data_IF_357972269679
#
_entry.id   IF_357972269679
#
_cell.length_a   1.000
_cell.length_b   1.000
_cell.length_c   1.000
_cell.angle_alpha   90.00
_cell.angle_beta   90.00
_cell.angle_gamma   90.00
#
_symmetry.space_group_name_H-M   'P 1'
#
loop_
_entity.id
_entity.type
_entity.pdbx_description
1 polymer ?
#
# COMPACT_ATOMS: atom_id res chain seq x y z
N UNK A 1 4.95 -0.02 -1.13
CA UNK A 1 4.80 -1.20 -2.01
C UNK A 1 5.65 -2.61 -1.77
N UNK A 2 5.16 -3.79 -1.56
CA UNK A 2 5.61 -4.86 -1.69
C UNK A 2 5.03 -5.82 -2.99
N UNK A 3 6.09 -6.26 -3.94
CA UNK A 3 5.83 -7.21 -4.87
C UNK A 3 6.34 -8.34 -4.90
N UNK A 4 5.83 -9.49 -4.76
CA UNK A 4 6.57 -11.09 -5.02
C UNK A 4 6.07 -11.63 -6.21
N UNK A 5 7.01 -11.81 -7.04
CA UNK A 5 6.43 -12.92 -8.55
C UNK A 5 7.22 -12.60 -9.70
N UNK A 6 7.23 -13.16 -10.71
CA UNK A 6 6.25 -14.55 -10.80
C UNK A 6 7.24 -15.76 -10.18
N UNK A 7 6.16 -16.29 -9.07
CA UNK A 7 6.68 -17.86 -8.80
C UNK A 7 6.82 -18.86 -9.80
N UNK A 8 7.36 -20.16 -9.37
CA UNK A 8 8.09 -20.99 -10.68
C UNK A 8 6.25 -21.75 -11.20
N UNK A 9 5.34 -20.99 -10.30
CA UNK A 9 4.18 -21.21 -11.17
C UNK A 9 3.18 -20.40 -11.97
N UNK A 10 3.49 -19.00 -12.13
CA UNK A 10 3.38 -17.44 -12.44
C UNK A 10 2.72 -17.21 -11.42
N UNK A 11 2.39 -17.55 -10.35
CA UNK A 11 1.89 -16.75 -8.81
C UNK A 11 2.31 -15.53 -8.33
N UNK A 12 2.02 -14.66 -8.25
CA UNK A 12 2.60 -13.01 -7.35
C UNK A 12 1.46 -13.03 -6.24
N UNK A 13 2.08 -11.93 -5.29
CA UNK A 13 1.20 -11.16 -4.38
C UNK A 13 1.73 -9.79 -4.30
N UNK A 14 0.97 -9.13 -4.27
CA UNK A 14 1.40 -7.47 -3.87
C UNK A 14 0.39 -7.13 -2.83
N UNK A 15 1.16 -6.04 -2.25
CA UNK A 15 0.80 -5.27 -1.41
C UNK A 15 0.76 -3.80 -1.21
N UNK A 16 0.00 -2.78 -2.11
CA UNK A 16 -0.10 -1.80 -2.60
C UNK A 16 -1.12 -0.60 -1.85
N UNK A 17 -0.70 0.75 -1.27
CA UNK A 17 -1.40 1.56 -1.19
C UNK A 17 -1.85 2.24 -2.14
N UNK A 18 -2.96 2.44 -2.48
CA UNK A 18 -3.67 3.42 -3.47
C UNK A 18 -4.46 3.93 -2.75
N UNK A 19 -4.68 5.79 -2.90
CA UNK A 19 -5.17 6.53 -2.23
C UNK A 19 -5.84 6.44 -1.06
N UNK A 20 -4.65 5.95 0.02
CA UNK A 20 -4.67 5.81 1.39
C UNK A 20 -5.46 4.52 2.08
N UNK A 21 -5.59 3.82 0.78
CA UNK A 21 -6.15 2.55 0.98
C UNK A 21 -4.91 1.79 0.79
N UNK A 22 -4.95 0.38 2.06
CA UNK A 22 -4.05 -0.77 1.32
C UNK A 22 -4.70 -1.93 0.66
N UNK A 23 -4.30 -2.01 -0.43
CA UNK A 23 -4.82 -3.45 -0.91
C UNK A 23 -3.29 -4.55 -1.10
N UNK A 24 -4.14 -5.85 -0.75
CA UNK A 24 -3.37 -6.84 -0.99
C UNK A 24 -4.37 -7.99 -2.62
N UNK A 25 -3.18 -7.54 -3.40
CA UNK A 25 -3.36 -8.41 -4.75
C UNK A 25 -2.61 -9.87 -4.60
N UNK A 26 -3.71 -10.97 -5.15
CA UNK A 26 -3.63 -12.75 -5.30
C UNK A 26 -3.78 -13.15 -6.45
N UNK A 27 -2.72 -13.41 -7.61
CA UNK A 27 -2.60 -14.18 -8.46
C UNK A 27 -1.78 -15.10 -8.61
N UNK A 28 -2.61 -16.91 -8.62
CA UNK A 28 -2.61 -17.89 -8.31
C UNK A 28 -1.70 -18.04 -9.82
N UNK A 29 -2.08 -16.90 -11.00
CA UNK A 29 -1.44 -17.51 -12.43
C UNK A 29 -2.02 -18.07 -13.55
N UNK A 30 -3.63 -18.38 -12.73
CA UNK A 30 -3.92 -19.37 -13.94
C UNK A 30 -5.56 -17.71 -14.26
N UNK A 31 -5.91 -17.92 -15.35
CA UNK A 31 -6.85 -17.36 -15.87
C UNK A 31 -7.97 -16.21 -15.39
N UNK A 32 -8.50 -16.75 -14.29
CA UNK A 32 -9.31 -16.68 -13.41
C UNK A 32 -8.62 -16.26 -11.70
N UNK A 33 -7.04 -16.12 -11.59
CA UNK A 33 -6.92 -16.49 -10.49
C UNK A 33 -6.31 -15.25 -9.57
N UNK A 34 -6.80 -13.95 -10.21
CA UNK A 34 -6.40 -12.86 -9.72
C UNK A 34 -7.92 -12.03 -8.56
N UNK A 35 -7.41 -12.06 -7.68
CA UNK A 35 -7.82 -11.68 -6.02
C UNK A 35 -7.61 -10.25 -5.86
N UNK A 36 -8.43 -9.37 -5.64
CA UNK A 36 -8.04 -8.43 -4.72
C UNK A 36 -8.24 -7.95 -3.64
N UNK A 37 -7.94 -7.24 -2.52
CA UNK A 37 -8.62 -7.88 -1.05
C UNK A 37 -8.07 -6.47 -0.69
N UNK A 38 -9.38 -5.82 0.30
CA UNK A 38 -8.93 -4.38 0.38
C UNK A 38 -9.15 -4.52 1.99
N UNK A 39 -7.70 -4.36 2.67
CA UNK A 39 -7.62 -4.31 4.33
C UNK A 39 -7.58 -2.60 5.06
N UNK A 40 -8.90 -2.41 5.53
CA UNK A 40 -9.24 -1.44 5.91
C UNK A 40 -8.52 -1.35 7.25
N UNK A 41 -7.87 -0.12 7.19
CA UNK A 41 -7.69 0.49 8.66
C UNK A 41 -8.68 1.26 9.59
N UNK A 42 -8.81 1.35 10.91
CA UNK A 42 -9.82 1.67 11.96
C UNK A 42 -10.06 2.98 11.15
N UNK A 43 -9.44 3.69 10.80
CA UNK A 43 -8.73 5.40 10.82
C UNK A 43 -9.62 5.20 9.22
N UNK A 44 -10.05 4.50 8.35
CA UNK A 44 -10.33 4.13 6.30
C UNK A 44 -9.04 4.46 5.91
N UNK A 45 -7.98 4.92 6.34
CA UNK A 45 -6.70 5.56 5.82
C UNK A 45 -5.41 5.25 6.88
N UNK A 46 -4.70 4.58 5.42
CA UNK A 46 -2.76 4.26 5.96
C UNK A 46 -2.26 5.31 5.57
N UNK A 47 -2.18 6.39 5.34
CA UNK A 47 -1.49 7.65 4.45
C UNK A 47 -1.86 9.10 5.25
N UNK A 48 -1.92 8.50 7.00
CA UNK A 48 -2.44 9.38 8.06
C UNK A 48 -0.89 9.61 8.71
N UNK A 49 0.23 9.63 8.50
CA UNK A 49 1.58 9.52 9.10
C UNK A 49 1.65 8.96 9.65
N UNK A 50 0.78 8.04 10.49
CA UNK A 50 1.35 7.12 11.23
C UNK A 50 1.37 5.61 11.05
N UNK A 51 2.19 4.78 11.75
CA UNK A 51 2.98 3.74 11.57
C UNK A 51 1.47 2.73 11.43
N UNK A 52 1.96 1.82 10.85
CA UNK A 52 1.03 0.85 10.32
C UNK A 52 1.97 -0.55 10.32
N UNK A 53 1.33 -1.73 10.58
CA UNK A 53 1.74 -3.05 10.68
C UNK A 53 1.27 -3.69 9.60
N UNK A 54 1.61 -4.27 8.52
CA UNK A 54 0.65 -5.06 7.75
C UNK A 54 1.36 -6.46 8.02
N UNK A 55 0.45 -7.52 7.91
CA UNK A 55 1.06 -9.29 8.03
C UNK A 55 0.23 -9.59 6.62
N UNK A 56 0.83 -10.49 5.56
CA UNK A 56 -0.02 -11.19 4.96
C UNK A 56 1.17 -12.27 4.88
N UNK A 57 0.66 -13.24 5.06
CA UNK A 57 0.36 -14.96 5.26
C UNK A 57 0.15 -15.48 4.35
N UNK A 58 1.08 -16.97 3.46
CA UNK A 58 0.64 -17.55 2.61
C UNK A 58 0.88 -18.64 2.69
N UNK A 59 -0.33 -19.79 2.73
CA UNK A 59 0.24 -21.83 3.20
C UNK A 59 -0.78 -22.10 3.05
N UNK A 60 -0.48 -22.92 2.17
CA UNK A 60 -1.37 -24.30 1.92
C UNK A 60 -3.06 -23.67 1.01
N UNK A 61 -2.90 -22.69 0.38
CA UNK A 61 -3.88 -22.16 -0.05
C UNK A 61 -4.82 -21.18 0.90
N UNK A 62 -4.54 -20.94 1.91
CA UNK A 62 -4.82 -19.96 2.50
C UNK A 62 -4.27 -18.82 2.29
N UNK A 63 -4.72 -17.38 2.14
CA UNK A 63 -3.99 -15.78 2.63
C UNK A 63 -4.62 -15.49 3.82
N UNK A 64 -3.90 -15.27 4.54
CA UNK A 64 -4.81 -14.45 5.92
C UNK A 64 -3.46 -13.61 6.08
N UNK A 65 -4.49 -12.01 6.43
CA UNK A 65 -4.31 -10.61 6.04
C UNK A 65 -4.59 -10.30 7.40
N UNK A 66 -3.81 -9.14 7.53
CA UNK A 66 -4.22 -8.06 9.00
C UNK A 66 -3.74 -6.86 8.90
N UNK A 67 -4.22 -5.64 9.17
CA UNK A 67 -4.02 -4.34 9.62
C UNK A 67 -4.18 -3.80 10.58
N UNK A 68 -2.44 -3.55 11.25
CA UNK A 68 -2.59 -3.26 13.01
C UNK A 68 -3.17 -4.23 13.37
N UNK A 69 -4.20 -3.86 14.66
CA UNK A 69 -4.71 -4.73 15.25
C UNK A 69 -6.20 -5.15 15.07
N UNK A 70 -5.99 -4.91 14.21
CA UNK A 70 -7.84 -5.73 13.18
C UNK A 70 -7.88 -7.05 13.22
N UNK A 71 -9.11 -7.78 13.19
CA UNK A 71 -9.03 -8.83 13.32
C UNK A 71 -8.24 -9.63 11.98
N UNK A 72 -7.72 -10.90 12.39
CA UNK A 72 -6.87 -11.37 11.14
C UNK A 72 -8.14 -12.19 10.64
N UNK A 73 -7.96 -11.57 8.87
CA UNK A 73 -8.86 -12.80 7.90
C UNK A 73 -8.19 -13.26 6.90
N UNK A 74 -9.03 -14.45 6.61
CA UNK A 74 -8.66 -15.35 5.78
C UNK A 74 -9.39 -15.22 4.55
N UNK A 75 -8.70 -15.78 3.50
CA UNK A 75 -9.33 -16.27 2.18
C UNK A 75 -8.81 -17.33 1.47
N UNK A 76 -9.79 -18.39 0.84
CA UNK A 76 -9.24 -19.26 0.05
C UNK A 76 -8.52 -18.86 -1.13
N UNK A 77 -7.28 -19.06 -1.54
CA UNK A 77 -6.38 -19.11 -2.97
C UNK A 77 -6.70 -20.33 -3.85
N UNK A 78 -6.07 -20.80 -4.80
CA UNK A 78 -5.35 -22.08 -5.26
C UNK A 78 -3.74 -22.05 -4.76
N UNK A 79 -3.68 -22.93 -4.32
CA UNK A 79 -1.82 -23.08 -3.72
C UNK A 79 -0.54 -22.23 -4.67
N UNK A 80 -0.02 -21.81 -4.35
CA UNK A 80 1.24 -21.22 -5.60
C UNK A 80 2.24 -21.31 -5.14
N UNK A 81 3.29 -21.47 -5.37
CA UNK A 81 4.67 -21.64 -5.08
C UNK A 81 5.24 -19.96 -5.71
N UNK A 82 6.09 -19.26 -4.72
CA UNK A 82 6.49 -17.92 -4.50
C UNK A 82 8.01 -18.27 -4.54
N UNK A 83 8.79 -19.55 -4.15
CA UNK A 83 10.08 -20.07 -4.02
C UNK A 83 10.54 -19.83 -5.42
N UNK A 84 11.46 -18.83 -5.04
CA UNK A 84 12.24 -18.48 -6.18
C UNK A 84 12.15 -17.55 -7.01
N UNK A 85 10.81 -16.84 -6.64
CA UNK A 85 10.09 -15.42 -6.90
C UNK A 85 11.01 -14.36 -6.48
N UNK A 86 10.94 -13.07 -6.97
CA UNK A 86 12.22 -12.22 -6.66
C UNK A 86 10.92 -10.99 -5.97
N UNK A 87 11.59 -10.56 -5.23
CA UNK A 87 10.64 -9.55 -4.11
C UNK A 87 11.45 -7.84 -4.19
N UNK A 88 10.12 -7.39 -4.39
CA UNK A 88 10.36 -5.69 -5.12
C UNK A 88 10.03 -5.10 -3.56
N UNK A 89 10.42 -4.04 -2.82
CA UNK A 89 9.81 -3.16 -1.95
C UNK A 89 10.11 -1.48 -2.41
N UNK A 90 8.80 -1.30 -2.01
CA UNK A 90 8.76 0.39 -2.32
C UNK A 90 8.86 0.55 -4.00
N UNK A 91 9.21 -0.14 -4.60
CA UNK A 91 8.91 -0.22 -6.29
C UNK A 91 9.81 -0.89 -6.98
N UNK A 92 9.56 -0.38 -8.43
CA UNK A 92 10.28 -1.34 -8.97
C UNK A 92 10.94 -0.14 -10.29
N UNK A 93 12.24 -0.39 -10.78
CA UNK A 93 12.94 0.49 -11.96
C UNK A 93 11.98 0.36 -12.94
N UNK A 94 12.47 1.30 -13.74
CA UNK A 94 10.86 1.70 -14.88
C UNK A 94 11.89 0.49 -16.05
N UNK A 95 12.48 -0.38 -16.26
CA UNK A 95 12.84 -1.04 -17.05
C UNK A 95 11.93 -2.52 -16.71
N UNK A 96 12.03 -2.52 -15.24
CA UNK A 96 10.82 -3.83 -15.00
C UNK A 96 9.05 -3.59 -14.85
N UNK A 97 9.01 -2.20 -14.95
CA UNK A 97 7.48 -1.56 -14.81
C UNK A 97 6.38 -2.30 -15.64
N UNK A 98 7.31 -1.94 -17.45
CA UNK A 98 6.58 -2.78 -18.02
C UNK A 98 6.19 -4.46 -18.20
N UNK A 99 6.84 -4.77 -17.06
CA UNK A 99 6.89 -6.41 -16.95
C UNK A 99 5.85 -7.27 -16.04
N UNK A 100 5.70 -5.85 -15.14
CA UNK A 100 4.56 -6.40 -13.65
C UNK A 100 3.23 -6.71 -14.17
N UNK A 101 2.41 -7.45 -13.84
CA UNK A 101 1.08 -7.57 -14.10
C UNK A 101 0.59 -6.43 -14.11
N UNK A 102 -0.83 -6.72 -15.03
CA UNK A 102 -1.66 -5.28 -15.29
C UNK A 102 -2.82 -5.05 -13.83
N UNK A 103 -2.49 -5.78 -12.73
CA UNK A 103 -3.56 -5.99 -11.74
C UNK A 103 -2.27 -4.96 -10.60
N UNK A 104 -1.26 -4.72 -10.91
CA UNK A 104 -0.25 -4.26 -9.79
C UNK A 104 -0.27 -2.78 -10.32
N UNK A 105 -0.77 -1.98 -9.73
CA UNK A 105 -0.75 -0.48 -9.49
C UNK A 105 0.50 0.05 -9.91
N UNK A 106 1.45 -0.55 -9.46
CA UNK A 106 3.30 0.44 -9.50
C UNK A 106 3.47 0.34 -11.04
N UNK A 107 2.73 -0.69 -12.16
CA UNK A 107 2.78 -0.67 -13.01
C UNK A 107 2.72 0.38 -13.87
N UNK A 108 1.90 1.48 -13.33
CA UNK A 108 1.24 2.61 -13.99
C UNK A 108 1.54 3.70 -13.00
N UNK A 109 1.80 3.60 -12.19
CA UNK A 109 1.11 4.36 -10.96
C UNK A 109 2.83 4.83 -10.33
N UNK A 110 3.18 5.62 -9.80
CA UNK A 110 4.24 5.81 -8.58
C UNK A 110 4.92 5.00 -7.65
N UNK A 111 5.85 4.62 -7.68
CA UNK A 111 6.63 4.48 -6.56
C UNK A 111 6.34 4.58 -5.18
N UNK A 112 6.29 3.82 -4.15
CA UNK A 112 6.17 4.10 -2.62
C UNK A 112 6.90 4.95 -2.60
N UNK A 113 6.11 6.09 -1.67
CA UNK A 113 6.64 7.73 -0.89
C UNK A 113 6.48 7.04 0.27
N UNK A 114 7.46 7.18 1.79
CA UNK A 114 7.01 6.61 2.85
C UNK A 114 8.34 5.93 3.25
N UNK A 115 7.94 5.74 4.66
CA UNK A 115 9.26 5.04 5.38
C UNK A 115 8.74 3.32 5.28
N UNK A 116 9.43 2.69 5.29
CA UNK A 116 9.90 0.69 5.74
C UNK A 116 9.97 0.49 6.59
N UNK A 117 10.20 -0.13 7.63
CA UNK A 117 11.17 -1.02 8.46
C UNK A 117 10.36 -2.34 9.08
N UNK A 118 11.55 -2.69 9.90
CA UNK A 118 10.96 -4.10 10.49
C UNK A 118 10.06 -5.04 9.46
N UNK A 119 10.33 -4.97 8.59
CA UNK A 119 10.24 -6.26 6.81
C UNK A 119 10.24 -7.42 7.35
N UNK A 120 10.08 -8.40 7.36
CA UNK A 120 10.08 -9.98 7.67
C UNK A 120 10.04 -10.26 6.62
N UNK A 121 10.30 -11.53 6.26
CA UNK A 121 9.61 -13.13 5.42
C UNK A 121 9.91 -14.06 6.12
N UNK A 122 9.32 -15.66 5.76
CA UNK A 122 9.57 -16.82 5.76
C UNK A 122 9.84 -16.62 7.48
N UNK A 123 8.69 -16.50 8.17
CA UNK A 123 8.45 -17.17 9.63
C UNK A 123 8.93 -16.39 10.55
N UNK A 124 9.48 -14.86 10.00
CA UNK A 124 10.02 -13.99 10.89
C UNK A 124 11.38 -13.20 10.72
N UNK A 125 12.36 -13.63 9.85
CA UNK A 125 13.19 -13.76 9.38
C UNK A 125 13.14 -11.43 8.74
N UNK A 126 14.29 -11.33 9.54
CA UNK A 126 14.25 -9.83 9.70
C UNK A 126 15.46 -9.56 8.30
N UNK A 127 14.44 -8.43 7.69
CA UNK A 127 15.83 -8.19 6.38
C UNK A 127 16.34 -6.94 6.59
N UNK A 128 17.64 -7.14 6.32
CA UNK A 128 18.51 -5.95 6.78
C UNK A 128 18.08 -4.36 5.50
N UNK A 129 17.66 -4.05 5.55
CA UNK A 129 16.78 -3.19 4.14
C UNK A 129 17.80 -2.11 3.93
N UNK A 130 19.16 -1.85 4.40
CA UNK A 130 20.29 -0.72 4.32
C UNK A 130 20.87 -1.49 2.97
N UNK A 131 21.40 -2.65 3.45
CA UNK A 131 21.94 -3.66 2.36
C UNK A 131 21.41 -4.40 1.31
N UNK A 132 20.16 -4.16 1.24
CA UNK A 132 19.91 -3.90 0.26
C UNK A 132 19.26 -3.13 -1.02
N UNK A 133 19.85 -1.78 -0.09
CA UNK A 133 19.76 -0.17 -1.13
C UNK A 133 21.19 0.00 -2.06
N UNK A 134 21.24 -0.62 -3.21
CA UNK A 134 21.93 -0.49 -3.93
C UNK A 134 22.11 0.59 -4.88
N UNK A 135 23.77 1.29 -4.90
CA UNK A 135 24.56 2.41 -5.30
C UNK A 135 23.83 3.34 -6.14
N UNK A 136 22.63 2.57 -6.88
CA UNK A 136 21.97 2.62 -7.75
C UNK A 136 20.43 3.39 -7.90
N UNK A 137 19.96 3.18 -6.54
CA UNK A 137 18.64 3.24 -6.05
C UNK A 137 18.49 5.13 -6.01
N UNK A 138 18.34 5.63 -6.49
CA UNK A 138 17.47 7.41 -6.57
C UNK A 138 16.67 7.44 -5.50
N UNK A 139 16.33 8.22 -5.00
CA UNK A 139 15.86 8.83 -4.12
C UNK A 139 15.10 7.65 -2.80
N UNK A 140 16.26 6.94 -2.62
CA UNK A 140 16.17 5.77 -1.00
C UNK A 140 17.00 6.57 -0.56
N UNK A 141 16.52 6.65 1.05
CA UNK A 141 17.31 6.86 1.59
C UNK A 141 17.13 5.79 3.21
N UNK A 142 18.54 5.78 3.66
CA UNK A 142 18.76 5.06 4.88
C UNK A 142 18.23 5.06 6.09
N UNK A 143 17.82 6.35 6.17
CA UNK A 143 16.49 6.90 7.69
C UNK A 143 15.03 7.28 6.73
N UNK A 144 14.54 7.36 7.51
CA UNK A 144 13.14 8.64 7.41
C UNK A 144 13.14 9.59 7.72
N UNK A 145 13.51 10.71 6.74
CA UNK A 145 13.03 12.17 6.80
C UNK A 145 11.89 12.38 7.85
N UNK A 146 12.10 13.17 8.47
CA UNK A 146 10.65 14.37 8.98
C UNK A 146 9.88 14.32 8.10
N UNK A 147 8.73 13.82 8.13
CA UNK A 147 7.40 14.14 7.27
C UNK A 147 6.97 15.71 6.91
N UNK A 148 6.84 16.51 6.06
CA UNK A 148 6.84 17.75 6.19
C UNK A 148 5.47 18.36 6.57
N UNK A 149 6.13 19.28 7.56
CA UNK A 149 4.24 19.95 8.23
C UNK A 149 3.74 20.87 6.79
N UNK A 150 2.68 20.47 6.19
CA UNK A 150 2.22 20.93 4.96
C UNK A 150 0.59 21.36 5.47
N UNK A 151 0.39 20.97 6.32
CA UNK A 151 -1.25 21.45 7.50
C UNK A 151 -1.02 23.20 7.66
N UNK A 152 0.66 23.13 7.61
CA UNK A 152 0.20 24.95 8.20
C UNK A 152 0.05 25.78 6.69
N UNK A 153 0.62 25.75 5.21
CA UNK A 153 0.40 25.97 4.58
C UNK A 153 -1.28 25.81 3.96
N UNK A 154 -2.03 24.81 4.29
CA UNK A 154 -3.11 24.67 3.72
C UNK A 154 -4.12 24.76 4.47
N UNK A 155 -5.22 25.48 4.23
CA UNK A 155 -6.36 25.58 5.12
C UNK A 155 -7.42 24.70 4.29
N UNK A 156 -7.86 23.87 5.20
CA UNK A 156 -9.21 22.72 4.96
C UNK A 156 -10.27 23.79 5.18
N UNK A 157 -10.98 23.87 3.78
CA UNK A 157 -12.08 24.81 4.07
C UNK A 157 -13.70 23.84 5.32
N UNK A 158 -14.03 24.99 5.53
CA UNK A 158 -15.62 24.43 6.17
C UNK A 158 -15.41 23.43 7.01
N UNK A 159 -14.56 23.91 7.73
CA UNK A 159 -14.14 23.33 8.86
C UNK A 159 -13.72 21.75 9.24
N UNK A 160 -12.88 21.04 7.72
CA UNK A 160 -12.39 19.72 7.60
C UNK A 160 -10.93 19.94 8.37
N UNK A 161 -10.43 18.55 9.00
CA UNK A 161 -9.72 18.48 9.44
C UNK A 161 -8.01 18.23 8.92
N UNK A 162 -7.13 18.72 9.18
CA UNK A 162 -6.10 18.88 8.18
C UNK A 162 -5.32 17.47 8.34
N UNK A 163 -4.82 16.47 8.15
CA UNK A 163 -3.95 15.60 8.62
C UNK A 163 -2.52 15.84 7.81
N UNK A 164 -1.48 15.45 8.06
CA UNK A 164 -0.05 14.62 7.31
C UNK A 164 0.03 13.96 6.49
N UNK A 165 0.32 13.60 5.36
CA UNK A 165 0.74 12.81 4.74
C UNK A 165 2.42 12.76 3.88
N UNK A 166 2.35 12.26 3.52
CA UNK A 166 4.09 11.98 2.77
C UNK A 166 4.07 12.78 1.37
N UNK A 167 2.87 12.54 0.87
CA UNK A 167 2.67 13.27 -0.95
C UNK A 167 1.71 14.62 -0.15
N UNK A 168 1.67 15.03 1.26
CA UNK A 168 1.11 15.90 1.12
C UNK A 168 -0.03 16.36 2.01
N UNK A 169 -1.12 17.68 2.42
CA UNK A 169 -1.68 17.61 3.06
C UNK A 169 -3.06 16.65 2.85
N UNK A 170 -3.60 16.06 3.69
CA UNK A 170 -5.13 15.42 3.67
C UNK A 170 -6.39 16.44 4.23
N UNK A 171 -7.24 16.76 3.58
CA UNK A 171 -8.27 17.37 4.16
C UNK A 171 -9.39 16.14 4.74
N UNK A 172 -9.87 15.79 6.07
CA UNK A 172 -10.77 15.29 6.29
C UNK A 172 -12.16 15.70 6.57
N UNK A 173 -12.70 15.76 5.40
CA UNK A 173 -13.96 16.40 5.45
C UNK A 173 -15.54 15.61 6.16
N UNK A 174 -15.13 14.40 6.93
CA UNK A 174 -16.44 13.88 7.04
C UNK A 174 -17.08 13.99 8.29
N UNK A 175 -16.31 15.17 8.76
CA UNK A 175 -17.76 16.19 9.96
C UNK A 175 -18.25 17.35 9.43
N UNK A 176 -18.01 17.48 7.68
CA UNK A 176 -18.49 18.59 7.10
C UNK A 176 -19.75 18.00 6.07
N UNK A 177 -20.29 19.22 5.76
CA UNK A 177 -21.24 19.04 4.47
C UNK A 177 -20.77 19.13 3.56
N UNK A 178 -19.47 19.22 3.33
CA UNK A 178 -18.58 19.33 2.23
C UNK A 178 -17.72 17.94 1.73
N UNK A 179 -17.49 18.31 0.18
CA UNK A 179 -16.60 16.63 -0.11
C UNK A 179 -15.45 17.92 -1.20
N UNK A 180 -14.71 16.84 -1.56
CA UNK A 180 -13.49 17.51 -2.49
C UNK A 180 -11.93 17.40 -1.94
N UNK A 181 -11.11 17.93 -2.39
CA UNK A 181 -9.71 18.11 -1.68
C UNK A 181 -9.45 18.66 -0.59
N UNK A 182 -10.27 19.96 -0.28
CA UNK A 182 -9.87 20.93 0.73
C UNK A 182 -11.45 20.87 1.24
N UNK A 183 -12.37 20.05 1.16
CA UNK A 183 -13.61 20.17 2.12
C UNK A 183 -14.21 21.49 0.94
N UNK A 184 -14.19 21.63 0.08
CA UNK A 184 -14.55 23.23 -1.13
C UNK A 184 -15.92 22.72 -1.59
N UNK A 185 -16.31 21.75 -2.07
CA UNK A 185 -17.64 21.09 -2.74
C UNK A 185 -18.32 20.93 -1.85
N UNK A 186 -19.75 21.75 -2.23
CA UNK A 186 -20.81 21.64 -1.77
C UNK A 186 -21.65 20.61 -2.03
N UNK A 187 -22.34 19.72 -1.05
CA UNK A 187 -23.11 18.38 -1.62
C UNK A 187 -24.42 19.13 -2.24
N UNK A 188 -24.62 19.03 -3.29
CA UNK A 188 -26.04 18.86 -3.87
C UNK A 188 -26.85 18.18 -3.84
N UNK A 189 -27.81 18.75 -2.37
CA UNK A 189 -28.88 17.31 -2.46
C UNK A 189 -29.97 17.72 -3.37
N UNK A 190 -30.21 16.52 -4.18
CA UNK A 190 -31.82 16.90 -5.29
C UNK A 190 -32.58 16.84 -4.42
N UNK A 191 -33.34 17.22 -4.36
CA UNK A 191 -34.98 16.94 -3.76
C UNK A 191 -35.35 16.70 -4.86
N UNK A 192 -35.71 14.99 -4.91
CA UNK A 192 -37.12 14.65 -6.16
C UNK A 192 -38.25 14.43 -5.01
#
# INVERSE_FOLDING_TARGET
>A
MLYSGPGSGGGSVSVELFNGRLYVNVDDGSTDGFQKYLLDARSGRVDDGQPHRVTVELENGVVWMSLDDSERFERLVRPMDLRGADVYLGGVDDGFRGLLPWHVWTRDGPSYLGCLWSVRFDGGRMVDLVKLIRDTADGIQTSCGTMPDNCTAVTCRNDGVCSQSWVGPVCDCSRTEFTGTHCHQGTLWILY
#
